data_IF_847899404027
#
_entry.id   IF_847899404027
#
_cell.length_a   1.000
_cell.length_b   1.000
_cell.length_c   1.000
_cell.angle_alpha   90.00
_cell.angle_beta   90.00
_cell.angle_gamma   90.00
#
_symmetry.space_group_name_H-M   'P 1'
#
loop_
_entity.id
_entity.type
_entity.pdbx_description
1 polymer ?
#
# COMPACT_ATOMS: atom_id res chain seq x y z
N UNK A 1 -3.97 18.41 -1.73
CA UNK A 1 -4.05 17.92 -0.72
C UNK A 1 -3.78 16.71 -0.30
N UNK A 2 -2.68 15.87 0.41
CA UNK A 2 -2.05 14.90 0.60
C UNK A 2 -3.12 14.07 1.11
N UNK A 3 -3.46 12.51 0.58
CA UNK A 3 -4.99 11.67 0.93
C UNK A 3 -3.97 10.91 1.08
N UNK A 4 -3.14 11.10 2.73
CA UNK A 4 -2.70 9.83 3.29
C UNK A 4 -3.64 8.90 4.55
N UNK A 5 -3.65 7.45 4.18
CA UNK A 5 -4.42 6.95 4.93
C UNK A 5 -3.49 5.73 5.64
N UNK A 6 -4.09 5.25 7.10
CA UNK A 6 -3.44 4.44 7.45
C UNK A 6 -4.35 3.11 7.15
N UNK A 7 -3.29 2.15 6.56
CA UNK A 7 -3.58 0.89 5.96
C UNK A 7 -2.82 -0.19 6.86
N UNK A 8 -3.42 -1.50 6.71
CA UNK A 8 -2.64 -2.79 7.10
C UNK A 8 -2.06 -3.69 6.17
N UNK A 9 -0.88 -3.96 5.63
CA UNK A 9 -0.16 -4.39 4.73
C UNK A 9 -0.30 -6.04 5.64
N UNK A 10 -0.18 -6.92 4.66
CA UNK A 10 0.27 -8.24 4.97
C UNK A 10 1.31 -8.75 3.91
N UNK A 11 2.54 -9.61 4.92
CA UNK A 11 3.73 -9.94 3.67
C UNK A 11 3.51 -11.30 3.47
N UNK A 12 4.64 -11.62 2.45
CA UNK A 12 4.95 -13.25 1.82
C UNK A 12 5.00 -14.29 3.27
N UNK A 13 5.13 -13.62 5.06
CA UNK A 13 5.25 -14.60 5.48
C UNK A 13 3.88 -14.76 6.76
N UNK A 14 2.78 -14.19 6.40
CA UNK A 14 1.79 -13.92 7.15
C UNK A 14 1.73 -12.86 7.96
N UNK A 15 3.04 -12.57 8.07
CA UNK A 15 2.80 -11.23 9.31
C UNK A 15 2.32 -10.12 8.88
N UNK A 16 1.67 -9.23 9.75
CA UNK A 16 0.37 -7.94 9.10
C UNK A 16 1.19 -6.85 10.23
N UNK A 17 1.32 -5.75 8.87
CA UNK A 17 2.15 -4.67 9.22
C UNK A 17 1.43 -3.51 9.29
N UNK A 18 1.17 -2.55 10.10
CA UNK A 18 0.82 -0.95 10.11
C UNK A 18 1.34 -0.47 8.97
N UNK A 19 0.85 0.43 8.03
CA UNK A 19 1.50 1.28 7.21
C UNK A 19 0.52 2.15 6.48
N UNK A 20 1.40 2.94 5.90
CA UNK A 20 0.34 4.30 5.19
C UNK A 20 0.13 4.10 3.94
N UNK A 21 -1.20 4.39 3.14
CA UNK A 21 -1.57 4.39 1.66
C UNK A 21 -0.87 6.45 1.17
N UNK A 22 -0.72 6.62 0.11
CA UNK A 22 -1.28 7.32 -0.49
C UNK A 22 -2.03 7.40 -1.46
N UNK A 23 -2.96 8.04 -1.64
CA UNK A 23 -4.17 8.05 -2.19
C UNK A 23 -4.06 8.50 -3.85
N UNK A 24 -4.15 8.75 -5.10
CA UNK A 24 -3.80 9.62 -6.68
C UNK A 24 -5.48 10.38 -6.29
N UNK A 25 -5.51 11.55 -6.92
CA UNK A 25 -6.52 12.29 -7.00
C UNK A 25 -7.33 11.82 -8.29
N UNK A 26 -8.08 10.64 -8.06
CA UNK A 26 -9.16 10.00 -9.00
C UNK A 26 -10.57 10.42 -8.20
N UNK A 27 -11.74 10.00 -9.55
CA UNK A 27 -12.91 10.23 -9.02
C UNK A 27 -13.35 8.61 -8.24
N UNK A 28 -14.21 9.36 -7.39
CA UNK A 28 -14.65 8.16 -5.99
C UNK A 28 -14.87 6.96 -6.65
N UNK A 29 -15.50 6.45 -8.01
CA UNK A 29 -15.87 5.44 -8.46
C UNK A 29 -15.02 4.20 -8.63
N UNK A 30 -13.48 4.20 -8.21
CA UNK A 30 -12.67 3.22 -7.75
C UNK A 30 -12.58 2.55 -6.80
N UNK A 31 -12.65 1.91 -6.40
CA UNK A 31 -12.08 0.97 -4.90
C UNK A 31 -11.07 1.58 -4.30
N UNK A 32 -10.70 2.12 -3.11
CA UNK A 32 -9.33 2.57 -2.22
C UNK A 32 -8.37 2.22 -3.21
N UNK A 33 -7.53 0.25 -3.27
CA UNK A 33 -6.49 -0.14 -3.65
C UNK A 33 -6.35 -0.10 -4.75
N UNK A 34 -7.32 0.63 -6.18
CA UNK A 34 -7.11 0.96 -6.70
C UNK A 34 -6.67 2.37 -6.86
N UNK A 35 -6.69 3.08 -5.95
CA UNK A 35 -6.42 4.78 -5.67
C UNK A 35 -5.53 4.62 -4.94
N UNK A 36 -4.77 3.50 -4.60
CA UNK A 36 -3.17 3.57 -3.84
C UNK A 36 -2.71 3.84 -5.41
N UNK A 37 -2.04 5.48 -4.98
CA UNK A 37 -0.64 5.73 -5.82
C UNK A 37 0.68 4.72 -4.95
N UNK A 38 0.97 4.77 -3.57
CA UNK A 38 2.02 3.99 -3.60
C UNK A 38 2.01 3.61 -1.72
N UNK A 39 2.39 2.71 -1.31
CA UNK A 39 2.52 2.60 0.50
C UNK A 39 3.93 3.14 1.34
N UNK A 40 3.48 3.16 2.29
CA UNK A 40 4.77 3.29 2.78
C UNK A 40 4.76 2.57 4.16
N UNK A 41 6.05 1.51 3.91
CA UNK A 41 5.98 0.88 5.25
C UNK A 41 7.67 0.62 5.58
N UNK A 42 7.55 0.62 7.15
CA UNK A 42 8.75 1.26 8.10
C UNK A 42 9.77 2.51 7.14
N UNK A 43 8.85 3.44 6.73
CA UNK A 43 9.43 4.81 6.40
C UNK A 43 9.75 4.58 4.53
N UNK A 44 10.13 3.55 3.89
CA UNK A 44 10.28 2.92 3.02
C UNK A 44 9.03 3.18 2.13
N UNK A 45 9.65 3.75 0.84
CA UNK A 45 8.20 4.36 0.01
C UNK A 45 8.26 3.16 -1.23
N UNK A 46 6.75 2.44 -1.35
CA UNK A 46 6.87 0.97 -2.25
C UNK A 46 5.67 1.21 -3.13
N UNK A 47 6.18 1.05 -4.35
CA UNK A 47 5.71 1.46 -5.48
C UNK A 47 4.77 0.62 -5.96
N UNK A 48 3.16 0.28 -6.36
CA UNK A 48 2.58 -0.71 -6.71
C UNK A 48 3.05 -1.45 -7.61
N UNK A 49 3.43 -2.71 -7.76
CA UNK A 49 3.96 -3.97 -8.54
C UNK A 49 2.60 -4.17 -9.57
N UNK A 50 2.64 -5.45 -10.01
CA UNK A 50 1.59 -6.38 -10.86
C UNK A 50 0.68 -6.48 -9.68
N UNK A 51 -0.46 -6.51 -9.83
CA UNK A 51 -1.46 -7.44 -8.95
C UNK A 51 -1.65 -6.36 -8.23
N UNK A 52 -1.72 -5.68 -7.90
CA UNK A 52 -1.96 -4.45 -6.57
C UNK A 52 -1.13 -4.81 -5.44
N UNK A 53 0.17 -5.55 -5.68
CA UNK A 53 1.69 -6.23 -4.82
C UNK A 53 2.14 -4.85 -4.42
N UNK A 54 2.75 -5.10 -3.72
CA UNK A 54 3.96 -4.24 -3.14
C UNK A 54 5.24 -4.60 -3.09
N UNK A 55 6.18 -4.55 -3.63
CA UNK A 55 7.45 -5.23 -3.26
C UNK A 55 9.26 -3.91 -2.94
N UNK A 56 8.83 -4.37 -1.65
CA UNK A 56 10.04 -3.29 -0.93
C UNK A 56 11.40 -3.66 -1.91
N UNK A 57 11.76 -2.60 -2.37
CA UNK A 57 13.57 -2.92 -2.89
C UNK A 57 14.65 -3.19 -1.33
N UNK A 58 14.44 -2.51 -0.59
CA UNK A 58 15.41 -2.63 0.62
C UNK A 58 15.17 -3.99 1.61
N UNK A 59 13.93 -4.67 1.39
CA UNK A 59 13.66 -6.31 2.17
C UNK A 59 13.59 -7.07 1.77
N UNK A 60 13.38 -6.83 0.27
CA UNK A 60 13.04 -8.20 -0.76
C UNK A 60 11.63 -9.04 -0.11
N UNK A 61 10.65 -8.17 0.57
CA UNK A 61 9.70 -8.00 0.97
C UNK A 61 8.33 -7.58 -0.02
N UNK A 62 7.47 -8.81 -0.15
CA UNK A 62 6.37 -8.22 -0.89
C UNK A 62 4.87 -8.42 0.07
N UNK A 63 4.44 -7.12 -0.20
CA UNK A 63 3.02 -6.81 0.75
C UNK A 63 1.93 -6.71 -0.21
N UNK A 64 0.71 -7.29 0.59
CA UNK A 64 -0.52 -6.67 0.31
C UNK A 64 -1.09 -6.48 0.80
N UNK A 65 -2.13 -5.47 0.56
CA UNK A 65 -3.21 -4.68 0.87
C UNK A 65 -4.08 -5.33 1.34
N UNK A 66 -4.43 -5.18 3.10
CA UNK A 66 -5.77 -6.30 3.38
C UNK A 66 -6.73 -4.95 4.24
N UNK A 67 -6.18 -4.09 4.75
CA UNK A 67 -7.45 -3.37 5.02
C UNK A 67 -6.78 -1.83 4.73
N UNK A 68 -7.98 -1.28 4.58
CA UNK A 68 -7.60 0.64 4.51
C UNK A 68 -8.98 1.07 4.41
N UNK A 69 -8.56 2.20 5.51
CA UNK A 69 -9.69 2.95 6.27
C UNK A 69 -9.03 4.23 5.40
#
# INVERSE_FOLDING_TARGET
>A
MTNMIDIKVKNQFSEILDAKALLRSAPDSNSVSNRIEHIVVDGEVILPSIELLFESQHSSSIYKVIEAK
#
